data_IF_762074478589
#
_entry.id   IF_762074478589
#
_cell.length_a   1.000
_cell.length_b   1.000
_cell.length_c   1.000
_cell.angle_alpha   90.00
_cell.angle_beta   90.00
_cell.angle_gamma   90.00
#
_symmetry.space_group_name_H-M   'P 1'
#
loop_
_entity.id
_entity.type
_entity.pdbx_description
1 polymer ?
#
# COMPACT_ATOMS: atom_id res chain seq x y z
N UNK A 1 10.48 24.89 -4.97
CA UNK A 1 10.31 23.49 -5.86
C UNK A 1 10.95 22.78 -5.44
N UNK A 2 12.10 22.80 -4.65
CA UNK A 2 12.55 21.28 -4.41
C UNK A 2 11.81 21.05 -3.32
N UNK A 3 11.42 21.62 -2.24
CA UNK A 3 10.49 21.57 -1.05
C UNK A 3 8.90 20.27 -1.13
N UNK A 4 8.55 20.64 -2.48
CA UNK A 4 7.11 19.74 -2.40
C UNK A 4 7.56 18.14 -3.10
N UNK A 5 8.62 18.43 -3.54
CA UNK A 5 9.18 16.89 -4.04
C UNK A 5 9.35 16.08 -2.41
N UNK A 6 10.24 16.89 -1.74
CA UNK A 6 10.39 15.89 -0.65
C UNK A 6 9.98 15.89 0.58
N UNK A 7 8.56 16.23 0.15
CA UNK A 7 7.61 16.48 1.32
C UNK A 7 6.27 15.27 0.66
N UNK A 8 6.40 15.39 -0.17
CA UNK A 8 5.95 13.83 -0.74
C UNK A 8 6.41 13.02 -0.48
N UNK A 9 7.86 12.85 -0.69
CA UNK A 9 8.59 11.71 -0.30
C UNK A 9 8.67 11.51 1.30
N UNK A 10 8.96 12.70 1.91
CA UNK A 10 8.71 12.07 3.20
C UNK A 10 7.61 11.61 3.69
N UNK A 11 5.99 11.95 3.46
CA UNK A 11 5.12 11.23 3.25
C UNK A 11 4.78 9.95 3.02
N UNK A 12 5.23 10.22 1.81
CA UNK A 12 5.27 8.65 1.03
C UNK A 12 5.81 7.25 1.70
N UNK A 13 7.07 7.89 2.14
CA UNK A 13 7.95 6.66 3.05
C UNK A 13 7.27 6.26 4.51
N UNK A 14 6.64 7.17 4.62
CA UNK A 14 5.97 7.42 6.04
C UNK A 14 4.84 6.39 6.11
N UNK A 15 3.74 6.48 4.99
CA UNK A 15 3.00 6.10 5.00
C UNK A 15 2.80 4.92 4.01
N UNK A 16 3.55 4.26 3.70
CA UNK A 16 4.07 3.17 2.78
C UNK A 16 5.18 2.43 4.34
N UNK A 17 5.58 2.73 5.24
CA UNK A 17 5.82 2.02 6.59
C UNK A 17 5.12 1.83 7.07
N UNK A 18 3.95 2.62 7.40
CA UNK A 18 2.89 2.55 8.15
C UNK A 18 1.73 1.46 7.31
N UNK A 19 1.30 1.69 6.37
CA UNK A 19 0.95 -0.01 5.76
C UNK A 19 1.80 -1.12 5.85
N UNK A 20 2.92 -1.24 6.15
CA UNK A 20 3.77 -2.68 5.89
C UNK A 20 3.20 -2.80 7.31
N UNK A 21 3.40 -1.66 8.52
CA UNK A 21 3.35 -2.34 9.74
C UNK A 21 1.85 -2.83 10.06
N UNK A 22 0.83 -2.01 9.40
CA UNK A 22 -0.41 -2.71 9.54
C UNK A 22 -0.71 -3.80 8.89
N UNK A 23 -0.45 -4.33 7.74
CA UNK A 23 -0.68 -5.86 7.37
C UNK A 23 0.00 -6.57 7.88
N UNK A 24 1.82 -6.60 8.38
CA UNK A 24 1.73 -7.22 9.50
C UNK A 24 0.95 -7.88 10.51
N UNK A 25 0.33 -6.94 11.33
CA UNK A 25 -0.21 -6.97 12.61
C UNK A 25 -1.90 -7.54 12.07
N UNK A 26 -2.05 -7.00 10.46
CA UNK A 26 -3.46 -8.03 9.87
C UNK A 26 -3.28 -9.61 9.73
N UNK A 27 -2.03 -9.87 9.16
CA UNK A 27 -1.47 -10.96 9.01
C UNK A 27 -1.42 -12.06 10.27
N UNK A 28 -1.00 -11.49 11.48
CA UNK A 28 -1.12 -12.18 12.64
C UNK A 28 -2.46 -12.25 13.34
N UNK A 29 -3.27 -11.43 13.10
CA UNK A 29 -4.53 -11.40 13.58
C UNK A 29 -5.54 -12.86 12.69
N UNK A 30 -5.27 -12.33 11.23
CA UNK A 30 -5.60 -13.15 10.25
C UNK A 30 -5.03 -15.02 10.65
N UNK A 31 -3.93 -15.35 10.98
CA UNK A 31 -3.43 -16.91 11.31
C UNK A 31 -4.17 -16.79 12.97
N UNK A 32 -4.26 -15.92 13.75
CA UNK A 32 -4.86 -16.53 14.84
C UNK A 32 -6.42 -15.97 15.25
N UNK A 33 -7.64 -16.58 13.78
CA UNK A 33 -8.68 -16.36 13.35
C UNK A 33 -9.45 -14.78 14.04
N UNK A 34 -8.89 -14.32 14.83
CA UNK A 34 -9.73 -13.09 15.03
C UNK A 34 -9.79 -12.15 13.92
N UNK A 35 -10.84 -12.07 13.55
CA UNK A 35 -11.61 -11.63 12.22
C UNK A 35 -11.91 -9.96 12.20
N UNK A 36 -11.67 -9.22 13.72
CA UNK A 36 -12.10 -7.75 13.81
C UNK A 36 -10.79 -7.08 13.53
N UNK A 37 -9.40 -7.05 13.63
CA UNK A 37 -8.24 -6.29 13.05
C UNK A 37 -8.09 -6.26 11.85
N UNK A 38 -8.17 -7.62 11.23
CA UNK A 38 -8.28 -8.10 9.70
C UNK A 38 -9.22 -6.14 8.98
N UNK A 39 -10.21 -6.18 9.55
CA UNK A 39 -11.26 -5.21 9.53
C UNK A 39 -10.48 -3.82 8.98
N UNK A 40 -9.94 -3.66 10.48
CA UNK A 40 -9.29 -2.16 10.51
C UNK A 40 -8.52 -2.19 9.60
N UNK A 41 -7.86 -3.04 9.16
CA UNK A 41 -5.86 -2.80 8.86
C UNK A 41 -6.35 -2.57 7.22
N UNK A 42 -7.06 -3.37 6.71
CA UNK A 42 -7.72 -3.65 5.42
C UNK A 42 -8.15 -1.99 5.01
N UNK A 43 -8.97 -1.44 5.85
CA UNK A 43 -9.78 0.26 5.66
C UNK A 43 -8.45 0.88 5.84
N UNK A 44 -7.72 0.99 6.85
CA UNK A 44 -6.62 2.06 6.90
C UNK A 44 -5.62 1.91 5.62
N UNK A 45 -5.35 0.68 5.76
CA UNK A 45 -4.36 0.54 3.91
C UNK A 45 -4.79 0.93 2.77
N UNK A 46 -5.83 0.62 2.91
CA UNK A 46 -6.29 1.32 1.51
C UNK A 46 -6.72 2.66 1.88
N UNK A 47 -7.08 3.08 2.81
CA UNK A 47 -6.80 5.00 2.58
C UNK A 47 -5.64 5.10 2.47
N UNK A 48 -4.57 4.95 3.27
CA UNK A 48 -2.99 5.38 3.12
C UNK A 48 -2.31 5.40 1.38
N UNK A 49 -3.31 4.20 1.17
CA UNK A 49 -2.52 3.61 -0.63
C UNK A 49 -3.08 4.72 -1.27
N UNK A 50 -4.72 5.28 -0.96
CA UNK A 50 -5.17 6.53 -1.71
C UNK A 50 -4.53 7.75 -1.35
N UNK A 51 -4.39 7.93 -0.44
CA UNK A 51 -3.69 9.18 -0.15
C UNK A 51 -2.05 9.40 -0.61
N UNK A 52 -1.31 7.79 -0.86
CA UNK A 52 -0.09 8.26 -1.33
C UNK A 52 -0.30 8.54 -3.10
N UNK A 53 -1.42 7.99 -3.59
CA UNK A 53 -1.83 8.25 -5.48
C UNK A 53 -1.65 9.30 -5.09
N UNK A 54 -3.00 10.02 -4.47
CA UNK A 54 -3.55 11.56 -4.50
C UNK A 54 -2.09 12.73 -4.75
N UNK A 55 -1.19 12.10 -3.79
CA UNK A 55 -0.33 13.06 -2.91
C UNK A 55 0.87 13.06 -4.47
N UNK A 56 1.05 11.47 -5.27
CA UNK A 56 1.74 11.67 -6.37
C UNK A 56 1.35 12.22 -7.33
N UNK A 57 0.21 12.52 -7.85
CA UNK A 57 -0.40 13.13 -8.85
C UNK A 57 -0.56 14.56 -8.67
N UNK A 58 -0.44 14.98 -7.05
CA UNK A 58 -0.55 16.51 -6.70
C UNK A 58 0.85 17.06 -6.97
N UNK A 59 1.55 16.37 -6.77
CA UNK A 59 3.18 16.66 -6.49
C UNK A 59 4.23 16.44 -7.42
N UNK A 60 4.14 15.03 -8.05
CA UNK A 60 5.63 14.18 -8.61
C UNK A 60 4.79 13.99 -10.21
N UNK A 61 3.63 13.84 -10.37
CA UNK A 61 3.45 13.54 -11.65
C UNK A 61 3.87 14.13 -12.95
N UNK A 62 3.61 15.71 -12.78
CA UNK A 62 4.15 16.35 -13.71
C UNK A 62 5.12 17.31 -13.54
N UNK A 63 5.92 16.93 -12.62
CA UNK A 63 7.68 17.36 -12.60
C UNK A 63 8.67 16.67 -13.53
N UNK A 64 9.53 17.59 -13.99
CA UNK A 64 10.91 17.16 -15.09
C UNK A 64 11.67 15.93 -14.45
N UNK A 65 11.44 15.54 -13.58
CA UNK A 65 12.49 14.48 -13.06
C UNK A 65 11.57 13.40 -13.13
N UNK A 66 9.89 13.12 -13.65
CA UNK A 66 9.31 11.61 -13.44
C UNK A 66 9.36 11.31 -15.02
N UNK A 67 9.84 11.62 -16.51
CA UNK A 67 9.78 11.19 -17.11
C UNK A 67 10.94 9.70 -17.29
N UNK A 68 11.74 9.72 -16.35
CA UNK A 68 12.87 8.17 -16.40
C UNK A 68 12.29 7.33 -16.08
N UNK A 69 13.12 6.26 -16.39
CA UNK A 69 12.76 4.62 -16.05
C UNK A 69 11.76 4.57 -14.55
N UNK A 70 12.62 5.21 -13.60
CA UNK A 70 12.20 5.36 -12.34
C UNK A 70 11.24 5.82 -12.04
N UNK A 71 10.63 7.11 -12.29
CA UNK A 71 9.22 7.27 -12.63
C UNK A 71 8.07 6.79 -12.76
N UNK A 72 7.85 6.33 -13.74
CA UNK A 72 7.58 5.15 -14.55
C UNK A 72 7.21 3.89 -13.49
N UNK A 73 8.00 2.99 -12.92
CA UNK A 73 8.48 2.48 -12.02
C UNK A 73 7.67 2.78 -11.08
N UNK A 74 7.02 3.85 -10.49
CA UNK A 74 7.02 4.16 -8.97
C UNK A 74 5.17 4.07 -9.43
N UNK A 75 5.07 4.76 -10.57
CA UNK A 75 2.83 4.64 -11.18
C UNK A 75 3.42 3.15 -11.23
N UNK A 76 3.91 2.52 -11.69
CA UNK A 76 3.55 0.92 -11.49
C UNK A 76 3.21 0.37 -10.76
N UNK A 77 4.44 0.27 -9.18
CA UNK A 77 4.30 -0.11 -8.31
C UNK A 77 2.80 0.77 -7.27
N UNK A 78 3.28 1.59 -6.97
CA UNK A 78 1.70 2.57 -6.71
C UNK A 78 0.22 2.16 -7.64
N UNK A 79 0.27 1.68 -8.56
CA UNK A 79 -1.18 1.19 -9.24
C UNK A 79 -1.22 -0.19 -8.92
N UNK A 80 -0.29 -1.18 -8.63
CA UNK A 80 -0.43 -2.39 -8.25
C UNK A 80 -0.51 -2.52 -6.96
N UNK A 81 -0.10 -1.59 -6.15
CA UNK A 81 -0.43 -1.30 -4.22
C UNK A 81 -2.24 -1.34 -4.39
N UNK A 82 -2.10 -0.37 -5.18
CA UNK A 82 -3.61 0.05 -5.39
C UNK A 82 -4.75 -0.96 -5.32
N UNK A 83 -4.29 -1.37 -6.63
CA UNK A 83 -5.29 -3.23 -6.48
C UNK A 83 -5.52 -3.72 -5.76
N UNK A 84 -3.64 -4.28 -5.23
CA UNK A 84 -4.15 -5.07 -4.01
C UNK A 84 -4.66 -4.67 -2.89
N UNK A 85 -4.96 -3.25 -2.64
CA UNK A 85 -5.43 -3.22 -1.58
C UNK A 85 -7.22 -2.82 -1.69
N UNK A 86 -7.61 -2.71 -3.34
CA UNK A 86 -9.11 -2.94 -3.49
C UNK A 86 -9.41 -4.14 -3.20
N UNK A 87 -8.44 -5.42 -3.48
CA UNK A 87 -8.54 -6.72 -2.98
C UNK A 87 -9.09 -6.81 -1.93
N UNK A 88 -8.02 -6.42 -0.92
CA UNK A 88 -8.03 -6.40 0.56
C UNK A 88 -9.55 -5.65 1.28
N UNK A 89 -9.80 -4.71 0.43
CA UNK A 89 -10.99 -4.10 0.88
C UNK A 89 -12.12 -4.69 0.37
N UNK A 90 -12.47 -5.72 -0.44
CA UNK A 90 -13.89 -6.53 -1.02
C UNK A 90 -13.65 -7.09 -0.24
N UNK A 91 -12.73 -7.98 0.19
CA UNK A 91 -12.50 -9.00 1.01
C UNK A 91 -13.05 -8.76 2.32
N UNK A 92 -12.84 -7.64 3.02
CA UNK A 92 -13.31 -7.28 4.19
C UNK A 92 -14.70 -6.85 4.37
N UNK A 93 -15.21 -6.27 2.73
CA UNK A 93 -16.94 -5.54 2.87
C UNK A 93 -17.41 -7.42 2.86
N UNK A 94 -16.79 -8.03 1.78
CA UNK A 94 -17.33 -9.73 2.08
C UNK A 94 -17.78 -10.41 3.05
N UNK A 95 -16.40 -10.11 4.12
CA UNK A 95 -16.56 -10.62 5.54
C UNK A 95 -17.53 -10.29 6.73
N UNK A 96 -17.58 -8.67 6.53
CA UNK A 96 -18.48 -7.56 7.13
C UNK A 96 -19.62 -8.19 7.07
N UNK A 97 -20.25 -8.35 5.70
CA UNK A 97 -21.75 -8.87 5.36
C UNK A 97 -21.67 -10.34 5.52
N UNK A 98 -21.22 -10.95 5.91
CA UNK A 98 -21.39 -12.36 6.67
C UNK A 98 -21.68 -13.01 5.63
N UNK A 99 -20.75 -12.81 3.96
CA UNK A 99 -20.75 -13.98 3.14
C UNK A 99 -20.05 -15.21 3.95
N UNK A 100 -20.21 -16.36 3.64
CA UNK A 100 -19.68 -17.35 4.12
C UNK A 100 -18.57 -18.05 3.53
N UNK A 101 -17.02 -17.08 3.85
CA UNK A 101 -16.09 -17.62 3.48
C UNK A 101 -15.63 -18.41 5.00
N UNK A 102 -15.25 -19.64 4.68
CA UNK A 102 -14.83 -20.88 4.88
C UNK A 102 -13.54 -20.41 6.08
N UNK A 103 -13.13 -20.81 7.49
CA UNK A 103 -11.57 -20.28 8.08
C UNK A 103 -11.20 -20.50 7.85
N UNK A 104 -10.41 -21.56 6.73
CA UNK A 104 -9.26 -21.61 6.04
C UNK A 104 -9.08 -20.67 5.01
N UNK A 105 -10.07 -19.83 3.81
CA UNK A 105 -10.47 -18.75 3.44
C UNK A 105 -9.68 -17.76 3.71
N UNK A 106 -10.31 -17.70 5.10
CA UNK A 106 -9.58 -15.95 5.59
C UNK A 106 -7.89 -15.90 6.42
N UNK A 107 -7.60 -17.22 6.80
CA UNK A 107 -6.09 -17.50 6.58
C UNK A 107 -5.03 -17.20 5.93
N UNK A 108 -5.38 -18.09 4.85
CA UNK A 108 -5.41 -18.03 3.17
C UNK A 108 -5.27 -16.51 2.47
N UNK A 109 -6.44 -15.88 2.84
CA UNK A 109 -6.32 -14.52 2.30
C UNK A 109 -5.66 -13.32 2.77
N UNK A 110 -5.42 -13.87 4.40
CA UNK A 110 -4.45 -12.79 5.17
C UNK A 110 -2.94 -12.90 5.00
N UNK A 111 -2.58 -14.27 4.48
CA UNK A 111 -1.36 -14.89 4.21
C UNK A 111 -1.13 -14.24 2.90
N UNK A 112 -2.02 -14.56 1.58
CA UNK A 112 -1.04 -14.18 0.63
C UNK A 112 -1.38 -12.31 0.18
N UNK A 113 -2.49 -11.45 0.82
CA UNK A 113 -2.59 -10.54 0.88
C UNK A 113 -1.25 -9.97 1.22
N UNK A 114 -0.93 -10.39 2.71
CA UNK A 114 0.38 -10.01 3.23
C UNK A 114 2.04 -10.10 2.24
N UNK A 115 1.84 -11.34 1.71
CA UNK A 115 3.03 -11.46 0.74
C UNK A 115 2.93 -10.48 0.13
N UNK A 116 1.74 -10.29 -0.93
CA UNK A 116 2.02 -9.42 -1.67
C UNK A 116 2.10 -7.90 -1.74
N UNK A 117 1.43 -7.32 -0.45
CA UNK A 117 1.86 -6.21 -0.10
C UNK A 117 3.19 -5.97 0.24
N UNK A 118 3.78 -7.08 0.66
CA UNK A 118 5.55 -6.91 1.03
C UNK A 118 5.95 -6.48 -0.50
N UNK A 119 5.56 -7.41 -1.31
CA UNK A 119 6.30 -7.61 -2.92
C UNK A 119 6.07 -6.59 -3.42
N UNK A 120 4.80 -5.82 -3.19
CA UNK A 120 4.28 -4.32 -3.81
C UNK A 120 5.14 -3.14 -2.92
N UNK A 121 5.13 -3.24 -1.68
CA UNK A 121 5.51 -1.90 -0.78
C UNK A 121 6.87 -1.68 -0.65
N UNK A 122 7.70 -2.89 -0.32
CA UNK A 122 8.92 -3.30 -0.22
C UNK A 122 9.86 -2.15 -1.29
N UNK A 123 9.57 -2.64 -3.13
CA UNK A 123 10.24 -2.21 -3.87
C UNK A 123 9.93 -0.77 -4.17
N UNK A 124 8.36 -0.12 -3.96
CA UNK A 124 8.04 1.05 -3.86
C UNK A 124 8.88 2.10 -3.44
N UNK A 125 9.14 1.60 -1.79
CA UNK A 125 9.82 2.03 -0.91
C UNK A 125 11.44 2.29 -1.61
N UNK A 126 11.89 1.18 -1.98
CA UNK A 126 13.34 1.59 -2.45
C UNK A 126 13.68 2.13 -3.79
N UNK A 127 12.13 2.66 -4.71
CA UNK A 127 12.26 3.14 -5.84
C UNK A 127 11.69 4.80 -5.32
N UNK A 128 11.20 4.83 -4.17
CA UNK A 128 11.08 6.23 -3.63
C UNK A 128 12.36 7.26 -3.36
N UNK A 129 12.88 5.88 -2.25
CA UNK A 129 14.51 6.50 -1.76
C UNK A 129 15.22 7.03 -2.86
N UNK A 130 15.35 6.11 -4.06
CA UNK A 130 16.50 6.34 -5.17
C UNK A 130 15.83 7.25 -6.06
N UNK A 131 14.39 7.68 -5.99
CA UNK A 131 13.54 9.07 -6.96
C UNK A 131 14.29 10.32 -5.73
N UNK A 132 14.09 9.90 -4.53
CA UNK A 132 14.53 11.24 -3.64
C UNK A 132 16.03 11.38 -4.15
N UNK A 133 17.03 10.31 -3.96
CA UNK A 133 18.44 10.86 -3.94
C UNK A 133 18.41 11.44 -5.52
N UNK A 134 17.94 10.94 -6.81
CA UNK A 134 18.10 11.52 -8.21
C UNK A 134 17.22 13.19 -8.40
N UNK A 135 16.75 13.25 -7.02
CA UNK A 135 15.26 14.88 -7.40
C UNK A 135 16.34 15.74 -6.32
N UNK A 136 16.79 15.58 -5.77
CA UNK A 136 17.86 16.32 -5.49
C UNK A 136 19.24 17.34 -6.10
#
# INVERSE_FOLDING_TARGET
>A
MKKQSSAFVGVSLLQTSIIIVLFVIGMIEAIKGAGFGLLIYGAVGFTLALQIVILFFAFVFKKTGNSGKIGTLLIIFLFLMLAATIISLSYTICFTQGANIKPNGQQVFGIVSSILTWTLAVPYLVCTIIFSIKSK
#
